data_IF_326438374529
#
_entry.id   IF_326438374529
#
_cell.length_a   1.000
_cell.length_b   1.000
_cell.length_c   1.000
_cell.angle_alpha   90.00
_cell.angle_beta   90.00
_cell.angle_gamma   90.00
#
_symmetry.space_group_name_H-M   'P 1'
#
loop_
_entity.id
_entity.type
_entity.pdbx_description
1 polymer ?
#
# COMPACT_ATOMS: atom_id res chain seq x y z
N UNK A 1 -29.74 -18.43 -18.27
CA UNK A 1 -29.98 -16.98 -19.19
C UNK A 1 -28.49 -16.69 -19.24
N UNK A 2 -27.42 -16.98 -18.77
CA UNK A 2 -25.97 -17.03 -18.62
C UNK A 2 -25.44 -18.21 -20.13
N UNK A 3 -26.24 -18.31 -21.16
CA UNK A 3 -25.56 -19.19 -22.24
C UNK A 3 -24.74 -19.08 -22.76
N UNK A 4 -24.41 -17.71 -22.69
CA UNK A 4 -23.13 -17.31 -23.14
C UNK A 4 -22.04 -16.53 -22.56
N UNK A 5 -21.33 -17.64 -22.24
CA UNK A 5 -19.74 -17.55 -21.33
C UNK A 5 -19.42 -16.55 -20.71
N UNK A 6 -19.06 -16.28 -19.60
CA UNK A 6 -18.18 -15.14 -18.76
C UNK A 6 -17.19 -14.81 -19.75
N UNK A 7 -17.20 -14.50 -21.07
CA UNK A 7 -16.58 -13.98 -21.81
C UNK A 7 -16.03 -12.18 -21.78
N UNK A 8 -17.10 -12.04 -20.74
CA UNK A 8 -16.73 -10.39 -20.36
C UNK A 8 -15.84 -10.26 -19.43
N UNK A 9 -15.39 -10.94 -19.01
CA UNK A 9 -14.21 -10.73 -17.79
C UNK A 9 -13.48 -11.58 -18.04
N UNK A 10 -11.99 -10.77 -17.79
CA UNK A 10 -11.12 -11.65 -17.62
C UNK A 10 -10.15 -11.79 -16.51
N UNK A 11 -9.34 -13.15 -16.26
CA UNK A 11 -8.57 -13.48 -15.56
C UNK A 11 -7.99 -12.70 -15.06
N UNK A 12 -7.89 -12.44 -13.88
CA UNK A 12 -7.33 -11.56 -12.63
C UNK A 12 -8.26 -10.03 -12.48
N UNK A 13 -9.32 -10.26 -13.01
CA UNK A 13 -10.28 -8.45 -12.45
C UNK A 13 -10.70 -9.12 -11.33
N UNK A 14 -11.29 -7.47 -10.20
CA UNK A 14 -11.79 -7.43 -9.71
C UNK A 14 -13.19 -7.02 -9.48
N UNK A 15 -14.10 -8.28 -9.66
CA UNK A 15 -15.15 -8.27 -9.75
C UNK A 15 -16.43 -7.54 -8.70
N UNK A 16 -17.14 -6.27 -9.09
CA UNK A 16 -18.21 -5.95 -7.91
C UNK A 16 -19.28 -5.98 -8.45
N UNK A 17 -20.04 -6.57 -8.07
CA UNK A 17 -21.63 -7.63 -8.37
C UNK A 17 -22.47 -7.34 -6.75
N UNK A 18 -23.40 -6.90 -6.91
CA UNK A 18 -24.79 -6.77 -6.63
C UNK A 18 -25.70 -7.75 -6.36
N UNK A 19 -25.38 -8.75 -7.07
CA UNK A 19 -25.87 -10.03 -7.69
C UNK A 19 -27.40 -10.02 -7.86
N UNK A 20 -27.93 -8.89 -8.39
CA UNK A 20 -29.41 -8.24 -8.83
C UNK A 20 -29.95 -8.86 -9.75
N UNK A 21 -29.45 -9.72 -10.94
CA UNK A 21 -29.72 -10.39 -11.85
C UNK A 21 -30.75 -11.67 -11.48
N UNK A 22 -30.01 -12.39 -10.01
CA UNK A 22 -30.64 -13.76 -9.24
C UNK A 22 -31.94 -13.28 -8.74
N UNK A 23 -32.04 -11.91 -8.28
CA UNK A 23 -34.02 -11.46 -7.80
C UNK A 23 -33.70 -12.45 -6.46
N UNK A 24 -35.28 -13.34 -6.79
CA UNK A 24 -35.43 -13.95 -5.25
C UNK A 24 -34.69 -15.47 -5.74
N UNK A 25 -33.78 -15.87 -6.43
CA UNK A 25 -33.13 -16.87 -6.98
C UNK A 25 -31.69 -17.06 -5.81
N UNK A 26 -31.50 -17.33 -4.56
CA UNK A 26 -30.27 -17.22 -4.24
C UNK A 26 -29.04 -18.30 -4.83
N UNK A 27 -29.73 -19.55 -5.41
CA UNK A 27 -28.92 -20.72 -6.30
C UNK A 27 -28.42 -19.82 -7.36
N UNK A 28 -28.97 -19.19 -8.28
CA UNK A 28 -28.42 -18.42 -9.02
C UNK A 28 -27.07 -17.34 -8.43
N UNK A 29 -27.19 -17.12 -7.53
CA UNK A 29 -26.24 -16.01 -7.28
C UNK A 29 -25.22 -16.95 -6.49
N UNK A 30 -25.33 -18.48 -6.25
CA UNK A 30 -23.98 -19.04 -5.59
C UNK A 30 -23.80 -19.68 -7.06
N UNK A 31 -24.09 -19.91 -7.75
CA UNK A 31 -23.62 -20.56 -9.22
C UNK A 31 -22.89 -19.48 -9.66
N UNK A 32 -23.39 -17.89 -9.93
CA UNK A 32 -22.49 -16.99 -10.54
C UNK A 32 -20.93 -17.11 -9.46
N UNK A 33 -21.14 -16.88 -7.94
CA UNK A 33 -19.81 -16.94 -7.57
C UNK A 33 -19.17 -17.80 -7.88
N UNK A 34 -19.22 -18.70 -7.97
CA UNK A 34 -18.70 -20.37 -7.72
C UNK A 34 -18.19 -20.25 -9.24
N UNK A 35 -18.72 -19.75 -10.58
CA UNK A 35 -18.14 -19.61 -11.89
C UNK A 35 -17.73 -18.41 -12.20
N UNK A 36 -17.39 -17.44 -11.22
CA UNK A 36 -16.00 -16.26 -10.89
C UNK A 36 -15.12 -16.97 -10.51
N UNK A 37 -14.75 -17.80 -9.19
CA UNK A 37 -13.95 -18.05 -8.79
C UNK A 37 -13.76 -19.08 -10.01
N UNK A 38 -13.91 -19.72 -10.51
CA UNK A 38 -13.58 -21.18 -11.53
C UNK A 38 -12.90 -20.41 -12.19
N UNK A 39 -13.33 -19.11 -13.12
CA UNK A 39 -13.13 -18.15 -14.44
C UNK A 39 -11.49 -17.86 -13.70
N UNK A 40 -11.66 -17.36 -12.60
CA UNK A 40 -10.14 -16.92 -11.97
C UNK A 40 -10.05 -15.22 -11.51
N UNK A 41 -11.01 -14.89 -11.56
CA UNK A 41 -10.61 -13.61 -11.21
C UNK A 41 -10.02 -13.24 -10.00
N UNK A 42 -9.42 -11.88 -10.04
CA UNK A 42 -8.58 -11.70 -8.51
C UNK A 42 -9.42 -11.94 -7.52
N UNK A 43 -10.70 -10.95 -7.31
CA UNK A 43 -11.47 -10.97 -6.04
C UNK A 43 -12.64 -10.93 -6.55
N UNK A 44 -13.69 -11.25 -5.46
CA UNK A 44 -15.01 -10.57 -6.14
C UNK A 44 -15.64 -9.99 -4.59
N UNK A 45 -16.06 -8.61 -4.94
CA UNK A 45 -16.95 -7.71 -4.12
C UNK A 45 -18.09 -7.91 -4.03
N UNK A 46 -19.38 -8.30 -3.24
CA UNK A 46 -20.76 -8.49 -3.24
C UNK A 46 -20.93 -7.69 -2.35
N UNK A 47 -21.87 -6.86 -2.70
CA UNK A 47 -23.23 -5.42 -2.08
C UNK A 47 -23.95 -6.70 -1.32
N UNK A 48 -24.78 -6.95 -0.36
CA UNK A 48 -25.35 -7.96 0.51
C UNK A 48 -26.93 -7.10 0.01
N UNK A 49 -27.19 -7.57 -1.60
CA UNK A 49 -29.29 -7.07 -1.53
C UNK A 49 -29.51 -8.09 -1.85
N UNK A 50 -29.34 -9.73 -2.52
CA UNK A 50 -29.78 -10.53 -3.15
C UNK A 50 -29.47 -11.77 -1.75
N UNK A 51 -27.68 -12.07 -1.22
CA UNK A 51 -26.79 -12.67 -1.29
C UNK A 51 -26.10 -12.09 0.25
N UNK A 52 -27.14 -12.29 1.75
CA UNK A 52 -26.66 -11.82 3.03
C UNK A 52 -25.63 -12.18 3.49
N UNK A 53 -25.26 -13.87 3.72
CA UNK A 53 -24.22 -15.13 3.67
C UNK A 53 -23.41 -15.47 2.56
N UNK A 54 -22.47 -15.90 3.33
CA UNK A 54 -21.41 -16.76 1.91
C UNK A 54 -22.18 -18.06 2.04
N UNK A 55 -22.68 -18.83 0.59
CA UNK A 55 -23.11 -20.35 0.70
C UNK A 55 -21.45 -21.05 0.97
N UNK A 56 -21.39 -22.05 1.72
CA UNK A 56 -20.12 -22.51 1.80
C UNK A 56 -19.63 -23.39 1.17
N UNK A 57 -20.21 -23.86 -0.29
CA UNK A 57 -19.68 -24.08 -1.50
C UNK A 57 -18.79 -23.13 -2.18
N UNK A 58 -19.17 -21.75 -1.79
CA UNK A 58 -18.43 -20.59 -2.03
C UNK A 58 -16.97 -20.18 -1.50
N UNK A 59 -17.03 -20.06 -0.06
CA UNK A 59 -16.74 -20.04 1.27
C UNK A 59 -15.33 -21.44 0.52
N UNK A 60 -15.85 -22.73 -0.01
CA UNK A 60 -14.66 -23.57 0.00
C UNK A 60 -14.04 -23.41 -1.36
N UNK A 61 -14.81 -23.09 -2.45
CA UNK A 61 -14.44 -22.79 -3.52
C UNK A 61 -13.24 -21.42 -3.56
N UNK A 62 -13.27 -20.70 -2.98
CA UNK A 62 -12.70 -19.32 -2.87
C UNK A 62 -11.68 -19.55 -2.69
N UNK A 63 -11.75 -20.26 -1.04
CA UNK A 63 -10.03 -20.84 -0.03
C UNK A 63 -9.61 -21.96 -0.91
N UNK A 64 -9.67 -22.69 -1.37
CA UNK A 64 -8.79 -23.70 -2.83
C UNK A 64 -8.31 -23.11 -3.86
N UNK A 65 -9.11 -21.94 -4.50
CA UNK A 65 -9.41 -21.20 -5.34
C UNK A 65 -7.96 -19.75 -5.03
N UNK A 66 -7.67 -19.35 -3.74
CA UNK A 66 -7.24 -18.52 -3.36
C UNK A 66 -7.92 -17.01 -3.97
N UNK A 67 -9.01 -17.18 -4.35
CA UNK A 67 -9.69 -15.82 -4.85
C UNK A 67 -10.95 -15.32 -3.69
N UNK A 68 -10.30 -14.26 -3.35
CA UNK A 68 -11.22 -13.72 -1.64
C UNK A 68 -12.59 -13.39 -2.65
N UNK A 69 -13.43 -13.47 -1.41
CA UNK A 69 -15.07 -12.84 -1.75
C UNK A 69 -15.17 -12.14 -0.80
N UNK A 70 -15.75 -10.90 -0.32
CA UNK A 70 -16.15 -9.74 0.28
C UNK A 70 -17.40 -9.47 -0.15
N UNK A 71 -17.84 -8.87 1.56
CA UNK A 71 -19.26 -8.43 1.44
C UNK A 71 -18.78 -6.54 1.68
N UNK A 72 -19.68 -5.45 0.80
CA UNK A 72 -19.19 -4.67 1.40
C UNK A 72 -20.54 -4.21 1.85
N UNK A 73 -20.64 -3.08 2.88
CA UNK A 73 -22.43 -2.48 3.40
C UNK A 73 -21.91 -0.46 3.14
N UNK A 74 -23.60 0.00 2.59
CA UNK A 74 -23.41 0.96 3.18
C UNK A 74 -22.89 2.42 2.61
N UNK A 75 -21.96 2.66 1.35
CA UNK A 75 -21.65 2.82 0.23
C UNK A 75 -21.93 2.99 -1.19
N UNK A 76 -21.60 3.84 -2.12
CA UNK A 76 -22.22 3.42 -3.42
C UNK A 76 -20.87 2.59 -3.88
N UNK A 77 -21.12 1.99 -4.34
CA UNK A 77 -19.99 1.03 -5.32
C UNK A 77 -18.97 2.03 -6.01
N UNK A 78 -19.69 2.97 -6.50
CA UNK A 78 -18.39 4.06 -6.91
C UNK A 78 -17.28 4.53 -5.88
N UNK A 79 -17.39 4.59 -4.87
CA UNK A 79 -16.60 5.27 -4.12
C UNK A 79 -15.73 4.01 -3.20
N UNK A 80 -16.21 2.87 -3.47
CA UNK A 80 -15.23 1.93 -2.71
C UNK A 80 -14.09 1.56 -4.49
N UNK A 81 -14.82 1.24 -5.63
CA UNK A 81 -13.94 1.39 -6.66
C UNK A 81 -12.60 2.45 -6.49
N UNK A 82 -13.06 3.56 -6.08
CA UNK A 82 -12.28 5.34 -6.27
C UNK A 82 -11.39 4.60 -5.29
N UNK A 83 -11.92 4.24 -3.60
CA UNK A 83 -10.96 4.38 -2.79
C UNK A 83 -9.94 2.54 -3.09
N UNK A 84 -10.32 1.56 -4.10
CA UNK A 84 -9.42 0.64 -4.29
C UNK A 84 -8.45 1.12 -5.44
N UNK A 85 -8.55 1.69 -6.19
CA UNK A 85 -8.11 2.45 -7.21
C UNK A 85 -6.83 2.96 -6.81
N UNK A 86 -7.15 3.87 -6.06
CA UNK A 86 -6.26 4.59 -4.91
C UNK A 86 -5.16 3.71 -4.29
N UNK A 87 -5.65 3.05 -3.86
CA UNK A 87 -4.78 1.61 -3.02
C UNK A 87 -3.95 1.10 -4.04
N UNK A 88 -4.41 0.76 -4.76
CA UNK A 88 -3.49 0.10 -5.74
C UNK A 88 -2.62 1.02 -6.59
N UNK A 89 -2.80 2.26 -6.76
CA UNK A 89 -2.17 3.67 -7.30
C UNK A 89 -0.47 3.56 -6.19
N UNK A 90 -1.09 3.64 -4.74
CA UNK A 90 -0.53 3.71 -3.99
C UNK A 90 0.82 2.31 -3.79
N UNK A 91 0.71 1.28 -3.63
CA UNK A 91 1.10 0.13 -3.70
C UNK A 91 1.82 0.17 -4.89
N UNK A 92 1.48 0.15 -6.62
CA UNK A 92 2.34 0.21 -8.09
C UNK A 92 3.20 1.52 -7.33
N UNK A 93 2.96 2.57 -6.90
CA UNK A 93 4.18 3.55 -6.59
C UNK A 93 5.45 3.28 -5.13
N UNK A 94 4.77 2.06 -4.73
CA UNK A 94 5.67 2.09 -3.09
C UNK A 94 6.56 0.78 -4.26
N UNK A 95 6.06 0.04 -4.87
CA UNK A 95 6.96 -1.18 -5.45
C UNK A 95 7.94 -0.60 -6.18
N UNK A 96 7.52 0.33 -6.81
CA UNK A 96 8.60 1.17 -7.85
C UNK A 96 9.32 1.96 -7.19
N UNK A 97 9.17 2.78 -6.34
CA UNK A 97 9.89 3.41 -4.97
C UNK A 97 11.20 2.59 -4.54
N UNK A 98 11.01 1.23 -3.99
CA UNK A 98 11.46 -0.03 -3.50
C UNK A 98 12.18 -0.77 -4.22
N UNK A 99 11.88 -0.57 -5.73
CA UNK A 99 13.10 -1.12 -6.71
C UNK A 99 14.21 -0.31 -7.08
N UNK A 100 13.99 1.38 -7.29
CA UNK A 100 14.57 2.19 -7.20
C UNK A 100 15.45 2.50 -5.75
N UNK A 101 15.09 1.86 -5.00
CA UNK A 101 15.65 1.92 -3.78
C UNK A 101 17.19 0.69 -3.83
N UNK A 102 16.51 -0.53 -4.51
CA UNK A 102 17.08 -1.53 -4.99
C UNK A 102 18.83 -1.14 -5.75
N UNK A 103 18.24 -0.04 -6.27
CA UNK A 103 19.06 -0.10 -7.47
C UNK A 103 20.06 0.89 -6.51
N UNK A 104 20.18 1.54 -5.79
CA UNK A 104 20.54 2.74 -5.09
C UNK A 104 21.92 1.64 -3.77
N UNK A 105 21.09 0.17 -3.27
CA UNK A 105 21.85 -0.55 -2.65
C UNK A 105 22.88 -1.65 -3.46
N UNK A 106 22.57 -1.69 -4.62
CA UNK A 106 23.74 -2.33 -5.99
C UNK A 106 24.67 -1.15 -6.06
N UNK A 107 25.90 -2.46 -6.18
CA UNK A 107 27.28 -1.89 -6.13
C UNK A 107 26.62 -1.03 -7.48
N UNK A 108 26.94 0.31 -7.57
CA UNK A 108 26.68 1.75 -8.45
C UNK A 108 27.95 2.65 -8.70
N UNK A 109 28.03 3.34 -8.84
CA UNK A 109 28.59 4.76 -9.29
C UNK A 109 27.87 5.58 -8.56
N UNK A 110 28.76 6.83 -8.00
CA UNK A 110 28.33 7.72 -7.47
C UNK A 110 26.86 8.44 -8.16
N UNK A 111 27.23 8.41 -9.19
CA UNK A 111 26.57 9.48 -10.14
C UNK A 111 25.36 9.03 -10.46
N UNK A 112 25.07 7.90 -10.62
CA UNK A 112 23.61 6.61 -10.76
C UNK A 112 23.11 6.44 -9.35
N UNK A 113 23.69 6.75 -8.05
CA UNK A 113 22.85 6.89 -7.02
C UNK A 113 22.54 8.14 -6.94
N UNK A 114 22.98 9.11 -7.22
CA UNK A 114 22.69 10.37 -7.19
C UNK A 114 21.51 10.27 -8.38
N UNK A 115 21.44 9.96 -9.03
CA UNK A 115 20.38 10.55 -10.19
C UNK A 115 19.41 9.70 -9.95
N UNK A 116 19.34 8.45 -9.09
CA UNK A 116 18.09 7.62 -8.26
C UNK A 116 17.73 8.30 -7.40
N UNK A 117 18.25 8.74 -6.13
CA UNK A 117 17.98 9.97 -5.51
C UNK A 117 17.21 11.28 -5.75
N UNK A 118 17.54 11.71 -6.91
CA UNK A 118 16.46 12.70 -7.62
C UNK A 118 15.40 12.53 -7.97
N UNK A 119 15.16 10.92 -8.68
CA UNK A 119 14.22 10.46 -9.23
C UNK A 119 13.60 10.14 -8.29
N UNK A 120 13.91 9.42 -7.18
CA UNK A 120 12.74 9.11 -5.88
C UNK A 120 12.33 10.01 -4.78
N UNK A 121 13.31 11.44 -4.72
CA UNK A 121 12.48 12.49 -4.11
C UNK A 121 13.37 14.00 -4.52
N UNK A 122 13.33 13.79 -5.38
CA UNK A 122 14.28 15.46 -6.18
C UNK A 122 14.92 16.28 -5.34
N UNK A 123 15.75 15.01 -4.54
CA UNK A 123 17.07 15.20 -4.27
C UNK A 123 18.75 15.89 -4.72
N UNK A 124 19.27 17.16 -4.49
CA UNK A 124 20.26 17.21 -5.34
C UNK A 124 21.63 17.48 -4.43
N UNK A 125 21.37 17.43 -3.11
CA UNK A 125 22.55 17.64 -1.84
C UNK A 125 23.70 17.00 -1.72
N UNK A 126 24.67 17.68 -1.66
CA UNK A 126 26.41 16.99 -1.67
C UNK A 126 26.12 15.94 -0.69
N UNK A 127 25.33 15.75 0.37
CA UNK A 127 25.52 14.82 1.18
C UNK A 127 24.08 14.20 1.73
N UNK A 128 23.79 12.95 1.49
CA UNK A 128 22.74 12.58 1.79
C UNK A 128 23.02 11.48 3.32
N UNK A 129 21.95 11.55 4.37
CA UNK A 129 21.98 10.57 5.27
C UNK A 129 20.60 9.63 5.08
N UNK A 130 20.90 8.59 5.52
CA UNK A 130 19.53 7.93 5.69
C UNK A 130 19.71 7.40 6.57
N UNK A 131 18.32 7.23 7.54
CA UNK A 131 17.90 6.89 8.73
C UNK A 131 16.51 5.49 8.50
N UNK A 132 17.18 4.31 9.34
CA UNK A 132 16.35 3.17 9.01
C UNK A 132 15.76 2.98 9.91
N UNK A 133 14.16 2.76 9.84
CA UNK A 133 12.98 2.43 11.46
C UNK A 133 12.67 1.42 11.13
N UNK A 134 12.82 0.58 12.03
CA UNK A 134 11.71 -0.68 12.14
C UNK A 134 10.79 -0.84 12.88
N UNK A 135 9.67 -0.74 12.89
CA UNK A 135 8.42 -1.27 13.38
C UNK A 135 9.08 -2.56 14.29
N UNK A 136 8.55 -3.12 15.14
CA UNK A 136 8.73 -4.15 16.26
C UNK A 136 7.18 -4.99 15.59
N UNK A 137 6.35 -4.43 15.44
CA UNK A 137 5.20 -4.95 15.07
C UNK A 137 5.07 -5.07 13.00
N UNK A 138 4.26 -5.94 12.52
CA UNK A 138 4.70 -6.13 11.30
C UNK A 138 2.72 -6.18 10.62
N UNK A 139 2.89 -5.12 11.31
CA UNK A 139 1.23 -4.13 10.50
C UNK A 139 1.85 -3.25 9.93
N UNK A 140 1.41 -3.85 8.80
CA UNK A 140 1.13 -2.18 7.63
C UNK A 140 0.55 -1.26 8.28
N UNK A 141 -0.82 -1.24 8.72
CA UNK A 141 -1.06 0.22 9.10
C UNK A 141 0.06 0.83 10.16
N UNK A 142 0.45 0.19 11.20
CA UNK A 142 0.85 0.92 11.97
C UNK A 142 2.47 1.54 10.84
N UNK A 143 2.78 0.93 10.05
CA UNK A 143 3.73 1.54 9.55
C UNK A 143 3.16 2.87 8.45
N UNK A 144 2.18 2.83 8.15
CA UNK A 144 1.75 4.23 7.54
C UNK A 144 1.29 5.23 8.28
N UNK A 145 0.84 4.93 9.84
CA UNK A 145 1.09 5.85 10.66
C UNK A 145 2.31 6.28 11.54
N UNK A 146 2.82 5.80 11.44
CA UNK A 146 4.27 5.63 11.88
C UNK A 146 5.77 6.39 10.54
N UNK A 147 4.73 6.10 9.77
CA UNK A 147 5.87 6.90 8.35
C UNK A 147 5.27 8.44 8.63
N UNK A 148 4.16 8.82 8.72
CA UNK A 148 3.53 10.10 9.15
C UNK A 148 4.43 11.58 10.09
N UNK A 149 4.38 10.22 10.94
CA UNK A 149 5.01 10.85 12.77
C UNK A 149 6.63 11.04 11.98
N UNK A 150 7.29 10.33 11.39
CA UNK A 150 8.46 10.12 10.99
C UNK A 150 9.12 11.27 9.96
N UNK A 151 8.11 11.60 9.18
CA UNK A 151 7.49 13.02 7.97
C UNK A 151 7.88 13.71 8.76
N UNK A 152 6.89 14.22 10.02
CA UNK A 152 6.78 15.39 10.62
C UNK A 152 7.98 15.57 11.54
N UNK A 153 8.76 14.28 12.16
CA UNK A 153 10.25 15.07 12.89
C UNK A 153 11.25 15.14 11.88
N UNK A 154 11.36 14.64 10.64
CA UNK A 154 12.20 15.10 9.58
C UNK A 154 12.42 16.11 9.06
N UNK A 155 10.88 16.67 8.86
CA UNK A 155 9.99 18.12 8.58
C UNK A 155 10.96 19.15 9.77
N UNK A 156 10.83 18.85 10.55
CA UNK A 156 11.41 19.50 11.36
C UNK A 156 12.59 19.88 11.58
N UNK A 157 13.56 19.12 11.32
CA UNK A 157 14.91 19.34 11.07
C UNK A 157 15.27 20.29 10.06
N UNK A 158 14.65 20.33 8.79
CA UNK A 158 14.59 21.14 7.89
C UNK A 158 14.69 22.88 7.71
N UNK A 159 13.56 22.47 8.93
CA UNK A 159 12.90 24.41 9.68
C UNK A 159 14.24 25.07 10.98
N UNK A 160 15.13 23.74 11.48
CA UNK A 160 15.84 24.15 12.46
C UNK A 160 17.23 24.48 12.03
N UNK A 161 17.60 23.57 10.74
CA UNK A 161 18.82 23.79 9.81
C UNK A 161 19.04 23.70 8.62
N UNK A 162 19.64 25.55 8.62
CA UNK A 162 19.55 26.12 7.29
C UNK A 162 20.49 25.13 6.18
N UNK A 163 21.47 24.39 6.54
CA UNK A 163 21.81 23.28 5.45
C UNK A 163 21.24 21.84 5.24
N UNK A 164 20.20 21.49 5.58
CA UNK A 164 19.28 20.66 5.28
C UNK A 164 18.60 21.51 4.07
N UNK A 165 18.75 20.34 2.90
CA UNK A 165 17.87 20.81 1.31
C UNK A 165 16.38 20.39 1.67
N UNK A 166 16.53 18.79 1.60
CA UNK A 166 15.07 18.00 1.66
C UNK A 166 15.26 16.91 2.51
N UNK A 167 14.10 16.76 3.05
CA UNK A 167 14.00 15.67 3.83
C UNK A 167 12.71 14.36 3.23
N UNK A 168 13.34 13.45 3.05
CA UNK A 168 12.03 12.40 2.28
C UNK A 168 11.96 11.07 3.04
N UNK A 169 11.07 10.08 3.35
CA UNK A 169 10.39 9.30 4.00
C UNK A 169 9.82 8.22 2.91
N UNK A 170 10.13 7.14 3.01
CA UNK A 170 9.35 6.10 1.92
C UNK A 170 9.19 4.80 3.07
N UNK A 171 8.64 3.62 2.84
CA UNK A 171 8.23 2.63 3.07
C UNK A 171 9.75 1.24 2.20
N UNK A 172 9.65 0.53 2.52
CA UNK A 172 11.05 -0.31 2.35
C UNK A 172 11.09 -1.43 2.44
N UNK A 173 10.25 -2.86 1.79
CA UNK A 173 10.50 -4.03 2.65
C UNK A 173 9.82 -4.32 4.24
N UNK A 174 9.02 -4.08 4.63
CA UNK A 174 8.69 -3.37 6.21
C UNK A 174 8.86 -2.60 6.95
N UNK A 175 10.33 -1.71 6.27
CA UNK A 175 10.57 -0.66 7.58
C UNK A 175 10.36 0.73 6.85
N UNK A 176 11.00 1.92 7.26
CA UNK A 176 10.80 3.47 6.87
C UNK A 176 12.02 3.36 6.47
N UNK A 177 12.78 4.37 5.73
CA UNK A 177 13.83 4.58 5.14
C UNK A 177 13.53 6.27 5.30
N UNK A 178 14.05 7.10 6.50
CA UNK A 178 14.19 8.58 6.14
C UNK A 178 15.64 8.98 5.53
N UNK A 179 15.69 9.77 4.63
CA UNK A 179 16.35 10.94 3.75
C UNK A 179 16.66 11.92 4.54
N UNK A 180 17.59 12.26 4.95
CA UNK A 180 17.87 14.04 5.01
C UNK A 180 19.16 14.54 3.84
N UNK A 181 18.84 15.11 2.87
CA UNK A 181 19.65 15.96 1.71
C UNK A 181 20.59 16.92 2.48
N UNK A 182 21.46 17.15 2.83
CA UNK A 182 22.24 18.92 2.71
C UNK A 182 22.81 19.91 1.96
N UNK A 183 22.62 20.76 1.63
CA UNK A 183 23.46 21.33 0.74
C UNK A 183 24.93 21.40 0.54
N UNK A 184 25.47 21.38 2.08
CA UNK A 184 26.95 21.04 2.39
C UNK A 184 27.12 19.95 3.32
N UNK A 185 28.12 19.66 3.09
CA UNK A 185 28.24 18.12 4.28
C UNK A 185 28.30 18.49 5.46
N UNK A 186 27.30 18.12 6.38
CA UNK A 186 27.20 18.39 8.15
C UNK A 186 28.37 18.24 8.72
N UNK A 187 28.97 19.15 9.22
CA UNK A 187 29.46 18.80 10.71
C UNK A 187 29.57 17.43 11.58
N UNK A 188 28.22 16.99 11.76
CA UNK A 188 27.94 16.18 12.65
C UNK A 188 26.73 15.32 11.85
N UNK A 189 26.64 13.73 12.24
CA UNK A 189 25.74 13.36 11.77
C UNK A 189 24.56 14.00 12.39
N UNK A 190 23.14 13.56 12.05
CA UNK A 190 21.95 14.35 12.78
C UNK A 190 21.96 13.04 13.53
N UNK A 191 21.20 12.96 14.35
CA UNK A 191 21.02 12.24 15.72
C UNK A 191 19.39 12.41 16.09
N UNK A 192 18.88 11.51 15.83
CA UNK A 192 16.90 11.56 16.47
C UNK A 192 17.52 12.02 17.93
N UNK A 193 16.77 12.92 18.21
CA UNK A 193 16.81 13.32 19.62
C UNK A 193 16.11 12.10 20.42
N UNK A 194 16.14 11.64 21.63
CA UNK A 194 15.41 10.89 22.83
C UNK A 194 14.17 11.26 22.48
N UNK A 195 13.71 12.91 22.44
CA UNK A 195 12.44 13.55 22.68
C UNK A 195 12.02 13.04 20.93
N UNK A 196 12.43 13.03 19.92
CA UNK A 196 11.54 13.13 18.45
C UNK A 196 11.86 11.39 18.89
N UNK A 197 12.02 10.60 19.20
CA UNK A 197 12.19 9.08 19.44
C UNK A 197 10.85 8.52 20.26
N UNK A 198 10.91 9.40 21.34
CA UNK A 198 9.89 9.34 22.31
C UNK A 198 8.10 9.82 21.71
N UNK A 199 8.16 10.17 21.11
CA UNK A 199 6.89 11.19 19.96
C UNK A 199 6.94 10.40 19.11
N UNK A 200 7.44 9.34 17.99
CA UNK A 200 7.60 8.20 17.22
C UNK A 200 7.07 7.00 18.18
N UNK A 201 7.64 6.84 19.37
CA UNK A 201 7.00 6.04 20.08
C UNK A 201 5.80 5.96 20.14
N UNK A 202 5.15 6.84 20.83
CA UNK A 202 3.97 7.66 21.52
C UNK A 202 2.79 7.74 20.47
N UNK A 203 3.09 7.81 19.65
CA UNK A 203 2.35 8.08 17.90
C UNK A 203 1.88 6.64 17.93
N UNK A 204 2.67 5.75 17.79
CA UNK A 204 2.70 4.28 17.25
C UNK A 204 1.53 3.42 18.28
N UNK A 205 0.98 3.89 19.66
CA UNK A 205 0.17 3.23 20.14
C UNK A 205 0.80 2.03 21.01
N UNK A 206 0.19 2.13 22.32
CA UNK A 206 0.81 1.20 22.76
C UNK A 206 0.37 -0.29 22.22
N UNK A 207 1.94 -1.13 22.55
CA UNK A 207 2.06 -2.38 21.82
C UNK A 207 1.20 -3.48 22.74
#
# INVERSE_FOLDING_TARGET
PFTGGYEVFTSGEFVFTTLGFAGMHPDLAEEALLALIEYGVAAVAVKPVVLKELPPSVAEASTARGVPVFFYEGRYMERVIADLMNLLDDDAAEWERNHLIDLILAPSDEQAVRSTFFTIAGVTGATIQCVAIRPITDDGASLRALQKVVEGVLAGYGERWDDVERTFVCRYRGMLLGFVSFKRPPLKAIAISDADLAKCIAMAGPL
#
